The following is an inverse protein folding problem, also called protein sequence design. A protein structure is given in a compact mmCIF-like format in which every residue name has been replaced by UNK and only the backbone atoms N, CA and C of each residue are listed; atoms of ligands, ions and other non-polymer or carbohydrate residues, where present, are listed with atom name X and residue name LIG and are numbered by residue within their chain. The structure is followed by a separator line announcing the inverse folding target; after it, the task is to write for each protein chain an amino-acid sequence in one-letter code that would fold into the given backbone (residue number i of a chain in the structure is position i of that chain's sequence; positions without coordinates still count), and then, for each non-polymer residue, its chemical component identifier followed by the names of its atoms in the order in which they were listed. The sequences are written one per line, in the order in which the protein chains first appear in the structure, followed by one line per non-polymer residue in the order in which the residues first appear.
data_IF_896042061017
#
_entry.id   IF_896042061017
#
_cell.length_a   1.000
_cell.length_b   1.000
_cell.length_c   1.000
_cell.angle_alpha   90.00
_cell.angle_beta   90.00
_cell.angle_gamma   90.00
#
_symmetry.space_group_name_H-M   'P 1'
#
loop_
_entity.id
_entity.type
_entity.pdbx_description
1 polymer ?
#
# COMPACT_ATOMS: atom_id res chain seq x y z
N UNK A 1 -3.93 -1.61 31.10
CA UNK A 1 -3.41 -2.90 29.97
C UNK A 1 -3.98 -3.06 28.82
N UNK A 2 -3.77 -2.24 27.91
CA UNK A 2 -4.45 -1.98 26.48
C UNK A 2 -4.16 -2.54 25.37
N UNK A 3 -3.40 -4.18 25.76
CA UNK A 3 -3.02 -4.79 24.78
C UNK A 3 -3.69 -5.40 23.56
N UNK A 4 -3.25 -5.07 22.43
CA UNK A 4 -3.86 -5.94 21.06
C UNK A 4 -3.55 -7.18 21.29
N UNK A 5 -4.71 -7.90 21.49
CA UNK A 5 -5.08 -9.10 22.13
C UNK A 5 -3.61 -10.36 21.02
N UNK A 6 -3.20 -9.81 20.36
CA UNK A 6 -2.52 -10.50 19.46
C UNK A 6 -0.81 -10.46 19.85
N UNK A 7 -0.09 -11.54 19.59
CA UNK A 7 1.03 -11.52 19.44
C UNK A 7 2.36 -10.29 18.04
N UNK A 8 3.23 -9.55 18.95
CA UNK A 8 3.98 -8.48 17.93
C UNK A 8 5.26 -8.46 18.19
N UNK A 9 5.43 -8.76 16.87
CA UNK A 9 7.28 -8.45 16.61
C UNK A 9 7.40 -7.36 17.22
N UNK A 10 8.66 -7.05 18.48
CA UNK A 10 9.42 -5.53 18.52
C UNK A 10 10.19 -5.50 16.95
N UNK A 11 10.33 -4.19 16.12
CA UNK A 11 10.94 -4.35 15.30
C UNK A 11 12.95 -3.97 15.36
N UNK A 12 12.98 -4.36 16.65
CA UNK A 12 14.60 -4.22 16.82
C UNK A 12 15.08 -5.57 16.34
N UNK A 13 16.61 -4.89 15.21
CA UNK A 13 17.41 -5.30 14.92
C UNK A 13 17.87 -6.62 16.15
N UNK A 14 18.14 -6.61 16.73
CA UNK A 14 18.58 -7.52 17.72
C UNK A 14 17.89 -9.06 17.76
N UNK A 15 16.59 -8.43 17.65
CA UNK A 15 15.41 -9.65 18.16
C UNK A 15 15.12 -10.32 16.87
N UNK A 16 15.47 -9.30 15.58
CA UNK A 16 15.38 -9.82 14.09
C UNK A 16 16.70 -11.20 14.26
N UNK A 17 17.78 -10.33 14.45
CA UNK A 17 18.88 -11.12 14.21
C UNK A 17 18.72 -12.82 15.29
N UNK A 18 18.36 -12.33 15.81
CA UNK A 18 18.43 -13.81 17.05
C UNK A 18 17.24 -15.06 16.35
N UNK A 19 16.11 -14.54 15.88
CA UNK A 19 15.31 -15.06 15.48
C UNK A 19 15.93 -15.93 14.17
N UNK A 20 16.39 -14.92 13.20
CA UNK A 20 17.43 -15.61 11.97
C UNK A 20 17.92 -16.68 12.68
N UNK A 21 19.13 -16.67 13.57
CA UNK A 21 19.63 -17.77 14.11
C UNK A 21 19.03 -18.96 14.62
N UNK A 22 17.78 -19.08 15.04
CA UNK A 22 16.97 -20.11 15.07
C UNK A 22 16.29 -20.75 13.87
N UNK A 23 15.82 -20.16 13.23
CA UNK A 23 15.25 -20.13 11.86
C UNK A 23 15.92 -21.48 11.13
N UNK A 24 15.68 -22.43 11.30
CA UNK A 24 16.27 -23.97 10.33
C UNK A 24 15.33 -24.45 9.46
N UNK A 25 15.98 -24.61 8.24
CA UNK A 25 15.13 -25.46 7.45
C UNK A 25 15.11 -26.65 7.59
N UNK A 26 13.91 -27.55 7.25
CA UNK A 26 13.82 -29.21 7.33
C UNK A 26 15.14 -29.75 6.91
N UNK A 27 15.09 -30.63 7.04
CA UNK A 27 15.98 -31.93 6.69
C UNK A 27 15.73 -32.48 5.10
N UNK A 28 14.72 -32.29 4.40
CA UNK A 28 14.47 -32.54 2.71
C UNK A 28 15.16 -31.24 2.29
N UNK A 29 14.59 -30.04 2.75
CA UNK A 29 15.06 -28.65 2.15
C UNK A 29 16.82 -28.65 2.78
N UNK A 30 17.20 -29.23 3.56
CA UNK A 30 18.82 -29.02 3.66
C UNK A 30 19.63 -29.55 2.69
N UNK A 31 19.14 -31.24 2.38
CA UNK A 31 19.74 -32.16 1.48
C UNK A 31 19.44 -31.37 -0.18
N UNK A 32 18.18 -30.79 -0.47
CA UNK A 32 18.23 -29.91 -1.53
C UNK A 32 19.13 -28.89 -1.89
N UNK A 33 19.38 -27.84 -1.43
CA UNK A 33 20.27 -27.21 -0.93
C UNK A 33 21.70 -27.74 -1.33
N UNK A 34 22.03 -28.91 -0.53
CA UNK A 34 23.01 -29.46 -0.85
C UNK A 34 23.26 -30.30 -2.25
N UNK A 35 22.86 -30.58 -2.52
CA UNK A 35 22.54 -31.61 -3.96
C UNK A 35 22.12 -30.85 -5.01
N UNK A 36 21.64 -29.30 -5.04
CA UNK A 36 22.04 -28.28 -5.78
C UNK A 36 22.89 -27.40 -5.66
N UNK A 37 23.99 -27.39 -4.40
CA UNK A 37 24.89 -26.79 -4.35
C UNK A 37 24.47 -24.82 -4.64
N UNK A 38 23.84 -24.82 -3.52
CA UNK A 38 23.24 -23.66 -3.52
C UNK A 38 24.38 -22.57 -3.11
N UNK A 39 24.64 -21.12 -3.48
CA UNK A 39 25.22 -20.58 -2.66
C UNK A 39 24.96 -20.06 -1.24
N UNK A 40 25.69 -19.91 0.22
CA UNK A 40 25.13 -19.63 1.48
C UNK A 40 24.82 -18.68 1.65
N UNK A 41 24.56 -17.34 0.37
CA UNK A 41 23.75 -15.98 0.52
C UNK A 41 22.27 -16.72 0.51
N UNK A 42 22.06 -17.83 -0.42
CA UNK A 42 20.76 -18.17 -0.80
C UNK A 42 19.96 -18.54 0.58
N UNK A 43 20.42 -19.30 1.94
CA UNK A 43 20.10 -19.79 3.14
C UNK A 43 19.67 -18.48 3.79
N UNK A 44 20.46 -17.14 3.56
CA UNK A 44 20.19 -16.07 4.73
C UNK A 44 18.79 -15.45 3.79
N UNK A 45 18.85 -15.08 2.26
CA UNK A 45 17.62 -14.25 1.49
C UNK A 45 16.77 -15.26 2.42
N UNK A 46 16.51 -16.44 1.62
CA UNK A 46 14.69 -16.86 1.91
C UNK A 46 14.54 -16.76 3.51
N UNK A 47 15.60 -16.80 4.51
CA UNK A 47 15.13 -16.72 5.86
C UNK A 47 14.64 -15.21 6.59
N UNK A 48 15.14 -14.18 5.98
CA UNK A 48 14.80 -13.09 5.89
C UNK A 48 13.77 -12.76 4.98
N UNK A 49 13.09 -12.85 3.95
CA UNK A 49 12.08 -13.30 3.22
C UNK A 49 11.00 -13.75 3.77
N UNK A 50 11.22 -14.82 4.45
CA UNK A 50 10.27 -15.67 5.05
C UNK A 50 9.80 -14.83 6.65
N UNK A 51 11.00 -14.22 7.52
CA UNK A 51 10.83 -13.48 8.64
C UNK A 51 9.91 -11.97 8.19
N UNK A 52 10.44 -11.60 7.40
CA UNK A 52 9.62 -10.15 6.68
C UNK A 52 8.01 -10.82 6.37
N UNK A 53 7.85 -11.39 5.81
CA UNK A 53 6.15 -12.47 5.57
C UNK A 53 5.69 -12.49 7.66
N UNK A 54 6.25 -12.94 7.66
CA UNK A 54 6.23 -13.57 9.48
C UNK A 54 5.65 -12.46 10.27
N UNK A 55 6.61 -11.49 10.47
CA UNK A 55 6.49 -9.78 11.04
C UNK A 55 5.29 -9.27 10.31
N UNK A 56 5.45 -9.02 8.94
CA UNK A 56 4.02 -8.56 8.62
C UNK A 56 2.79 -9.41 8.88
N UNK A 57 2.43 -10.88 8.84
CA UNK A 57 1.38 -11.32 9.20
C UNK A 57 0.52 -11.07 10.59
N UNK A 58 1.70 -10.85 11.86
CA UNK A 58 2.01 -10.71 13.31
C UNK A 58 1.46 -9.12 13.89
N UNK A 59 2.37 -8.41 12.90
CA UNK A 59 2.21 -6.98 13.23
C UNK A 59 0.89 -5.95 12.45
N UNK A 60 0.06 -6.78 11.78
CA UNK A 60 -1.05 -6.27 11.24
C UNK A 60 -1.62 -5.11 12.27
N UNK A 61 -2.20 -4.36 11.60
CA UNK A 61 -2.98 -3.31 12.69
C UNK A 61 -4.63 -3.66 13.36
N UNK A 62 -4.63 -3.61 14.21
CA UNK A 62 -6.19 -4.07 14.62
C UNK A 62 -7.50 -2.93 13.67
N UNK A 63 -8.84 -3.80 13.45
CA UNK A 63 -9.93 -2.96 13.13
C UNK A 63 -9.62 -1.71 13.71
N UNK A 64 -9.57 -1.47 14.68
CA UNK A 64 -9.68 0.55 14.86
C UNK A 64 -8.61 1.28 14.63
N UNK A 65 -7.35 0.56 14.44
CA UNK A 65 -5.86 1.38 13.95
C UNK A 65 -6.41 1.04 12.60
N UNK A 66 -6.89 0.25 11.67
CA UNK A 66 -6.63 0.26 10.92
C UNK A 66 -7.44 1.35 9.68
N UNK A 67 -9.23 1.28 10.99
CA UNK A 67 -9.92 2.31 10.47
C UNK A 67 -9.02 3.74 10.34
N UNK A 68 -8.58 4.21 11.72
CA UNK A 68 -7.81 5.22 11.88
C UNK A 68 -6.94 5.44 10.65
N UNK A 69 -6.10 4.65 10.48
CA UNK A 69 -5.07 4.68 9.38
C UNK A 69 -5.88 5.20 7.78
N UNK A 70 -6.69 4.49 6.92
CA UNK A 70 -7.50 4.65 6.04
C UNK A 70 -8.15 6.28 6.27
N UNK A 71 -8.88 6.48 7.42
CA UNK A 71 -9.39 7.92 7.66
C UNK A 71 -8.26 8.67 7.65
N UNK A 72 -7.32 8.51 7.80
CA UNK A 72 -5.80 9.66 8.02
C UNK A 72 -5.63 9.56 6.18
N UNK A 73 -5.50 8.16 5.84
CA UNK A 73 -4.88 8.54 4.82
C UNK A 73 -6.04 8.93 3.28
N UNK A 74 -7.10 8.91 3.64
CA UNK A 74 -8.28 9.48 2.63
C UNK A 74 -8.04 11.30 3.10
N UNK A 75 -8.25 11.75 4.16
CA UNK A 75 -8.29 12.99 4.43
C UNK A 75 -7.08 13.81 4.33
N UNK A 76 -6.06 13.23 3.87
CA UNK A 76 -4.49 13.68 4.20
C UNK A 76 -4.43 14.12 2.10
N UNK A 77 -4.72 13.14 1.48
CA UNK A 77 -4.62 13.02 0.20
C UNK A 77 -6.40 13.66 -0.68
N UNK A 78 -7.37 13.60 0.14
CA UNK A 78 -8.31 14.69 -0.14
C UNK A 78 -8.20 16.30 0.51
N UNK A 79 -7.38 16.95 -0.62
CA UNK A 79 -7.47 18.45 -0.32
C UNK A 79 -8.46 19.16 -0.79
N UNK A 80 -9.49 18.93 -2.00
CA UNK A 80 -10.70 19.52 -2.37
C UNK A 80 -11.77 19.31 -1.33
N UNK A 81 -11.91 20.05 -0.73
CA UNK A 81 -13.07 20.00 0.05
C UNK A 81 -13.87 19.66 -0.81
N UNK A 82 -15.18 18.79 -1.23
CA UNK A 82 -16.03 17.99 -1.58
C UNK A 82 -16.73 18.86 -2.38
N UNK A 83 -17.12 20.56 -1.30
CA UNK A 83 -17.89 21.72 -1.68
C UNK A 83 -17.02 22.18 -3.13
N UNK A 84 -15.92 22.45 -2.80
CA UNK A 84 -14.74 22.87 -3.89
C UNK A 84 -14.63 22.30 -5.59
N UNK A 85 -14.49 20.98 -4.76
CA UNK A 85 -14.64 19.86 -6.22
C UNK A 85 -15.93 19.98 -6.85
N UNK A 86 -16.91 19.81 -6.30
CA UNK A 86 -18.48 19.94 -7.20
C UNK A 86 -18.66 21.53 -7.92
N UNK A 87 -18.05 22.67 -7.39
CA UNK A 87 -18.02 23.86 -7.79
C UNK A 87 -17.03 23.74 -8.75
N UNK A 88 -15.99 23.04 -9.06
CA UNK A 88 -15.19 23.01 -10.15
C UNK A 88 -15.40 22.93 -11.21
N UNK A 89 -15.98 21.25 -10.99
CA UNK A 89 -16.87 20.47 -12.24
C UNK A 89 -18.12 21.03 -12.42
N UNK A 90 -18.62 21.77 -11.67
CA UNK A 90 -20.02 22.76 -12.38
C UNK A 90 -19.38 23.91 -13.03
N UNK A 91 -18.44 24.85 -12.53
CA UNK A 91 -17.55 25.64 -13.73
C UNK A 91 -17.20 25.29 -14.74
N UNK A 92 -16.34 24.13 -15.24
CA UNK A 92 -16.02 23.39 -16.20
C UNK A 92 -17.14 22.96 -17.04
N UNK A 93 -17.89 22.36 -16.61
CA UNK A 93 -19.09 21.92 -17.49
C UNK A 93 -19.91 23.22 -17.76
N UNK A 94 -20.01 24.48 -16.94
CA UNK A 94 -20.50 25.29 -17.70
C UNK A 94 -19.52 26.30 -19.07
N UNK A 95 -18.34 26.30 -18.83
CA UNK A 95 -16.97 26.73 -19.90
C UNK A 95 -17.64 25.83 -20.60
N UNK A 96 -17.90 24.37 -20.85
CA UNK A 96 -17.70 23.52 -21.96
C UNK A 96 -18.79 23.73 -22.66
N UNK A 97 -20.56 24.27 -21.83
CA UNK A 97 -21.23 24.23 -22.67
C UNK A 97 -21.61 25.78 -23.14
N UNK A 98 -20.55 26.95 -22.41
CA UNK A 98 -20.59 27.98 -23.42
C UNK A 98 -19.65 28.10 -24.53
N UNK A 99 -18.52 27.25 -24.78
CA UNK A 99 -17.43 27.11 -25.73
C UNK A 99 -18.59 26.51 -26.87
N UNK A 100 -19.19 25.43 -26.64
CA UNK A 100 -20.29 24.64 -27.72
C UNK A 100 -21.27 25.88 -27.92
N UNK A 101 -21.81 26.84 -27.28
CA UNK A 101 -23.30 27.47 -27.98
C UNK A 101 -21.95 28.57 -28.76
N UNK A 102 -21.01 28.84 -28.66
CA UNK A 102 -19.99 29.62 -29.03
C UNK A 102 -19.88 29.33 -30.97
N UNK A 103 -19.66 27.90 -30.58
CA UNK A 103 -19.35 27.25 -31.86
C UNK A 103 -20.33 26.83 -32.93
N UNK A 104 -21.60 26.90 -32.32
CA UNK A 104 -22.69 26.71 -33.09
C UNK A 104 -23.01 27.71 -33.73
N UNK A 105 -23.09 29.01 -33.32
CA UNK A 105 -22.95 30.45 -33.25
C UNK A 105 -22.84 30.67 -34.58
N UNK A 106 -21.19 30.41 -34.44
CA UNK A 106 -20.05 30.80 -35.67
C UNK A 106 -20.29 30.11 -36.92
N UNK A 107 -20.75 28.45 -36.64
CA UNK A 107 -21.30 27.61 -37.91
C UNK A 107 -22.77 28.63 -38.57
N UNK A 108 -23.35 28.63 -37.72
CA UNK A 108 -24.60 29.41 -38.35
C UNK A 108 -24.67 30.48 -39.28
N UNK A 109 -23.24 31.59 -38.60
CA UNK A 109 -22.73 33.24 -39.64
C UNK A 109 -21.89 32.63 -40.80
N UNK A 110 -21.34 31.67 -40.69
CA UNK A 110 -20.46 31.01 -42.14
C UNK A 110 -21.19 30.40 -42.78
N UNK A 111 -22.89 30.69 -43.00
CA UNK A 111 -23.86 29.57 -43.73
C UNK A 111 -24.57 30.64 -44.39
N UNK A 112 -24.59 31.94 -44.17
CA UNK A 112 -25.02 32.96 -45.05
C UNK A 112 -24.22 34.12 -45.54
#
# INVERSE_FOLDING_TARGET
MTGRGFYQFSQNDATREELLKRLEFSSAMRKEIKERKLPPEFEKEIKEAFFDKLVFAVNQPNREELNSIVKDEISSKVKDDYIELQEKILCDLMVQNAIKSIEMKLCIVSVY
#
